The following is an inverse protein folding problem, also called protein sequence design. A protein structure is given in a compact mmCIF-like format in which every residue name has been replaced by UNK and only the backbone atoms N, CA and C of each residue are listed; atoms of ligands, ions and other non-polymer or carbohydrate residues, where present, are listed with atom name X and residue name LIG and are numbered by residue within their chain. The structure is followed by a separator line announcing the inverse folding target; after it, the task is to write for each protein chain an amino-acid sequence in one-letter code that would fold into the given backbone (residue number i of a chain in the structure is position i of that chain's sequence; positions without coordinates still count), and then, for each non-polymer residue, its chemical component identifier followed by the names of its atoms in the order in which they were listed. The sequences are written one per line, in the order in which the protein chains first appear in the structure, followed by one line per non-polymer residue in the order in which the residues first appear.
data_IF_139212962548
#
_entry.id   IF_139212962548
#
_cell.length_a   1.000
_cell.length_b   1.000
_cell.length_c   1.000
_cell.angle_alpha   90.00
_cell.angle_beta   90.00
_cell.angle_gamma   90.00
#
_symmetry.space_group_name_H-M   'P 1'
#
loop_
_entity.id
_entity.type
_entity.pdbx_description
1 polymer ?
#
# COMPACT_ATOMS: atom_id res chain seq x y z
N UNK A 1 9.77 -17.99 -6.72
CA UNK A 1 10.62 -17.10 -7.68
C UNK A 1 10.21 -17.46 -9.48
N UNK A 2 9.90 -16.74 -9.98
CA UNK A 2 9.49 -16.71 -11.52
C UNK A 2 10.84 -16.73 -11.58
N UNK A 3 11.22 -17.15 -13.79
CA UNK A 3 12.63 -16.14 -13.85
C UNK A 3 12.49 -14.80 -14.31
N UNK A 4 10.89 -13.97 -14.40
CA UNK A 4 11.18 -12.96 -14.66
C UNK A 4 11.30 -11.53 -13.45
N UNK A 5 11.17 -12.38 -12.04
CA UNK A 5 11.94 -12.22 -10.94
C UNK A 5 12.87 -11.99 -11.09
N UNK A 6 14.20 -12.92 -11.39
CA UNK A 6 15.33 -12.65 -11.46
C UNK A 6 16.08 -12.13 -12.37
N UNK A 7 15.38 -11.81 -13.18
CA UNK A 7 15.59 -10.59 -14.46
C UNK A 7 14.95 -8.79 -14.26
N UNK A 8 14.18 -8.93 -13.36
CA UNK A 8 13.89 -7.72 -12.84
C UNK A 8 14.58 -7.03 -12.11
N UNK A 9 15.47 -7.25 -11.13
CA UNK A 9 16.79 -6.85 -10.59
C UNK A 9 17.52 -5.96 -11.99
N UNK A 10 17.90 -7.53 -12.77
CA UNK A 10 18.98 -6.15 -13.75
C UNK A 10 18.59 -5.05 -14.72
N UNK A 11 16.98 -5.11 -14.52
CA UNK A 11 16.32 -4.06 -15.10
C UNK A 11 16.17 -3.01 -14.45
N UNK A 12 15.82 -3.29 -13.55
CA UNK A 12 16.05 -1.89 -12.11
C UNK A 12 17.03 -2.12 -12.38
N UNK A 13 18.01 -1.92 -12.03
CA UNK A 13 19.66 -1.68 -12.30
C UNK A 13 20.00 -0.63 -13.41
N UNK A 14 19.69 -1.34 -14.26
CA UNK A 14 18.84 -0.23 -15.60
C UNK A 14 18.61 1.07 -15.78
N UNK A 15 16.71 0.72 -15.31
CA UNK A 15 16.05 1.95 -14.88
C UNK A 15 16.54 3.27 -13.95
N UNK A 16 17.26 2.68 -12.67
CA UNK A 16 17.22 3.67 -11.97
C UNK A 16 18.36 4.80 -11.86
N UNK A 17 18.71 4.46 -12.95
CA UNK A 17 20.20 5.95 -13.28
C UNK A 17 19.23 6.69 -14.58
N UNK A 18 17.90 6.55 -14.74
CA UNK A 18 17.28 7.01 -15.80
C UNK A 18 15.90 7.57 -15.04
N UNK A 19 15.20 7.24 -13.85
CA UNK A 19 14.15 7.31 -13.73
C UNK A 19 13.77 7.07 -12.47
N UNK A 20 13.18 7.87 -11.32
CA UNK A 20 12.73 7.63 -10.18
C UNK A 20 11.88 6.18 -10.05
N UNK A 21 12.27 5.65 -9.38
CA UNK A 21 11.73 3.96 -9.22
C UNK A 21 10.81 3.73 -8.11
N UNK A 22 9.49 3.26 -7.66
CA UNK A 22 9.03 2.89 -7.06
C UNK A 22 8.46 1.71 -7.07
N UNK A 23 8.87 0.58 -6.47
CA UNK A 23 8.47 -0.62 -6.11
C UNK A 23 6.89 -1.32 -5.43
N UNK A 24 5.98 -1.83 -6.31
CA UNK A 24 4.91 -2.51 -5.91
C UNK A 24 5.37 -3.72 -5.36
N UNK A 25 5.73 -4.88 -4.41
CA UNK A 25 5.97 -6.29 -4.15
C UNK A 25 4.86 -6.56 -3.56
N UNK A 26 4.29 -7.46 -4.42
CA UNK A 26 2.94 -8.40 -4.09
C UNK A 26 3.80 -10.20 -3.63
N UNK A 27 3.47 -10.06 -2.20
CA UNK A 27 4.20 -11.19 -1.47
C UNK A 27 3.17 -12.53 -1.51
N UNK A 28 3.99 -13.58 -2.30
CA UNK A 28 2.76 -14.60 -2.18
C UNK A 28 2.44 -15.45 -0.70
N UNK A 29 1.78 -16.02 -0.44
CA UNK A 29 1.24 -16.50 0.19
C UNK A 29 1.97 -17.75 0.45
N UNK A 30 2.70 -17.72 1.62
CA UNK A 30 4.11 -18.57 2.32
C UNK A 30 3.45 -20.02 2.89
N UNK A 31 2.08 -19.84 3.00
CA UNK A 31 1.90 -21.07 3.91
C UNK A 31 1.66 -21.93 2.81
N UNK A 32 1.35 -21.52 1.40
CA UNK A 32 1.39 -22.52 0.29
C UNK A 32 3.05 -22.67 -0.31
N UNK A 33 3.95 -22.40 0.03
CA UNK A 33 5.16 -22.44 -0.85
C UNK A 33 6.43 -23.37 -0.20
N UNK A 34 7.05 -24.18 -1.09
CA UNK A 34 7.81 -24.86 -0.40
C UNK A 34 9.03 -24.23 0.25
N UNK A 35 9.94 -25.16 0.81
CA UNK A 35 11.17 -23.98 1.52
C UNK A 35 11.70 -23.39 0.62
N UNK A 36 12.11 -24.06 -0.41
CA UNK A 36 13.43 -23.57 -1.70
C UNK A 36 12.35 -22.25 -2.10
N UNK A 37 11.15 -22.14 -2.16
CA UNK A 37 10.59 -21.09 -2.67
C UNK A 37 10.37 -19.83 -2.05
N UNK A 38 10.38 -20.58 0.09
CA UNK A 38 9.90 -19.87 0.64
C UNK A 38 11.67 -18.82 0.94
N UNK A 39 12.71 -19.40 1.00
CA UNK A 39 13.95 -19.06 0.79
C UNK A 39 14.29 -17.75 0.17
N UNK A 40 13.69 -18.04 -1.26
CA UNK A 40 14.05 -17.55 -2.82
C UNK A 40 13.20 -16.05 -2.79
N UNK A 41 12.06 -16.14 -2.08
CA UNK A 41 11.46 -15.15 -1.67
C UNK A 41 12.03 -14.22 -0.84
N UNK A 42 12.43 -14.78 0.19
CA UNK A 42 12.93 -13.53 1.50
C UNK A 42 14.20 -13.33 0.61
N UNK A 43 14.60 -13.53 0.10
CA UNK A 43 16.29 -13.34 -0.23
C UNK A 43 15.92 -11.96 -1.13
N UNK A 44 14.84 -12.76 -1.94
CA UNK A 44 14.43 -11.42 -2.80
C UNK A 44 13.72 -10.04 -2.28
N UNK A 45 13.08 -10.81 -1.40
CA UNK A 45 12.63 -9.47 -0.69
C UNK A 45 13.41 -8.63 0.16
N UNK A 46 14.51 -9.22 0.83
CA UNK A 46 15.84 -8.48 1.62
C UNK A 46 16.03 -7.66 0.86
N UNK A 47 17.21 -8.03 -0.68
CA UNK A 47 17.63 -7.58 -1.25
C UNK A 47 16.66 -6.12 -1.88
N UNK A 48 15.37 -6.30 -2.36
CA UNK A 48 15.02 -5.04 -2.90
C UNK A 48 14.56 -4.29 -1.42
N UNK A 49 14.27 -4.70 0.02
CA UNK A 49 14.56 -3.79 0.72
C UNK A 49 15.88 -3.01 1.25
N UNK A 50 16.93 -3.71 1.39
CA UNK A 50 17.97 -3.06 1.10
C UNK A 50 17.80 -1.66 0.18
N UNK A 51 18.06 -2.32 -1.16
CA UNK A 51 18.04 -1.28 -2.29
C UNK A 51 17.04 0.23 -2.15
N UNK A 52 15.94 -0.14 -1.21
CA UNK A 52 14.89 1.10 -1.27
C UNK A 52 15.47 1.52 0.13
N UNK A 53 15.93 0.85 1.18
CA UNK A 53 16.52 1.69 2.30
C UNK A 53 18.16 2.70 2.07
N UNK A 54 18.65 2.00 0.94
CA UNK A 54 19.81 2.50 0.37
C UNK A 54 19.57 3.76 -0.30
N UNK A 55 18.07 4.33 -0.84
CA UNK A 55 17.66 5.15 -1.27
C UNK A 55 17.92 4.81 -3.14
N UNK A 56 18.09 3.60 -3.73
CA UNK A 56 18.09 3.36 -4.57
C UNK A 56 16.65 2.77 -5.91
N UNK A 57 15.75 3.04 -4.87
CA UNK A 57 14.27 3.08 -4.72
C UNK A 57 14.05 4.43 -4.42
N UNK A 58 12.89 4.97 -4.88
CA UNK A 58 11.84 5.87 -3.93
C UNK A 58 11.15 5.59 -2.78
N UNK A 59 10.34 4.72 -3.11
CA UNK A 59 9.69 3.61 -1.95
C UNK A 59 9.74 2.06 -2.79
N UNK A 60 8.93 1.36 -1.60
CA UNK A 60 8.53 -0.26 -1.88
C UNK A 60 7.56 0.18 -1.06
N UNK A 61 6.32 -0.26 -2.36
CA UNK A 61 5.28 -0.84 -1.75
C UNK A 61 4.97 -2.06 -1.27
N UNK A 62 4.59 -2.62 -0.25
CA UNK A 62 3.83 -3.91 0.05
C UNK A 62 2.78 -4.42 0.18
N UNK A 63 2.17 -5.37 -0.09
CA UNK A 63 1.05 -5.70 -0.15
C UNK A 63 1.28 -7.79 0.07
N UNK A 64 0.54 -8.45 1.03
CA UNK A 64 0.56 -9.74 1.21
C UNK A 64 -0.86 -10.57 0.82
N UNK A 65 -0.68 -11.66 -0.16
CA UNK A 65 -1.63 -12.17 -0.57
C UNK A 65 -2.77 -12.57 0.64
N UNK A 66 -2.01 -13.29 1.58
CA UNK A 66 -2.81 -13.93 2.76
C UNK A 66 -3.86 -12.54 3.04
N UNK A 67 -3.79 -11.48 3.35
CA UNK A 67 -3.73 -10.19 3.78
C UNK A 67 -4.86 -9.82 3.08
N UNK A 68 -4.65 -9.51 1.59
CA UNK A 68 -5.50 -9.49 0.74
C UNK A 68 -6.70 -9.90 0.27
N UNK A 69 -6.72 -11.66 0.71
CA UNK A 69 -7.75 -12.21 1.16
C UNK A 69 -8.71 -12.19 2.11
N UNK A 70 -8.42 -11.78 2.83
CA UNK A 70 -9.39 -11.60 4.09
C UNK A 70 -9.62 -10.68 4.19
N UNK A 71 -9.33 -9.20 3.17
CA UNK A 71 -10.10 -8.21 2.89
C UNK A 71 -11.73 -8.61 1.57
N UNK A 72 -11.24 -9.97 0.78
CA UNK A 72 -12.27 -10.37 0.15
C UNK A 72 -13.12 -11.18 -0.27
N UNK A 73 -13.37 -11.99 1.32
CA UNK A 73 -13.95 -12.68 2.21
C UNK A 73 -15.33 -12.87 1.52
N UNK A 74 -15.66 -13.78 1.13
CA UNK A 74 -16.88 -14.39 0.76
C UNK A 74 -17.00 -14.18 -0.92
N UNK A 75 -15.77 -13.78 -1.55
CA UNK A 75 -15.70 -14.09 -2.47
C UNK A 75 -15.74 -14.91 -3.56
N UNK A 76 -16.61 -15.19 -4.89
CA UNK A 76 -16.62 -16.69 -5.29
C UNK A 76 -14.79 -16.68 -6.33
N UNK A 77 -15.06 -18.04 -5.84
CA UNK A 77 -14.18 -18.72 -6.38
C UNK A 77 -13.93 -18.42 -8.11
N UNK A 78 -14.42 -18.97 -8.83
CA UNK A 78 -14.41 -17.69 -10.28
C UNK A 78 -14.50 -16.14 -9.86
N UNK A 79 -13.31 -15.73 -10.22
CA UNK A 79 -13.37 -14.77 -10.01
C UNK A 79 -12.76 -13.91 -9.71
N UNK A 80 -11.71 -15.15 -8.57
CA UNK A 80 -11.05 -14.68 -7.06
C UNK A 80 -9.71 -13.81 -7.32
N UNK A 81 -9.23 -13.88 -8.64
CA UNK A 81 -7.82 -13.70 -9.04
C UNK A 81 -8.25 -12.06 -9.42
N UNK A 82 -9.33 -11.82 -10.17
CA UNK A 82 -10.17 -10.75 -10.90
C UNK A 82 -10.11 -9.61 -9.91
N UNK A 83 -10.91 -10.35 -9.08
CA UNK A 83 -11.46 -9.38 -7.30
C UNK A 83 -10.39 -9.20 -7.30
N UNK A 84 -9.34 -9.56 -6.52
CA UNK A 84 -8.23 -9.36 -5.85
C UNK A 84 -7.24 -8.21 -6.57
N UNK A 85 -7.02 -8.43 -7.98
CA UNK A 85 -6.46 -7.42 -8.55
C UNK A 85 -6.80 -5.83 -8.69
N UNK A 86 -8.42 -6.04 -8.67
CA UNK A 86 -9.54 -5.03 -8.66
C UNK A 86 -9.53 -3.94 -7.47
N UNK A 87 -9.01 -4.94 -6.43
CA UNK A 87 -9.54 -3.97 -4.83
C UNK A 87 -7.61 -3.43 -4.64
N UNK A 88 -6.45 -4.30 -5.35
CA UNK A 88 -5.14 -3.70 -5.42
C UNK A 88 -5.01 -2.44 -6.44
N UNK A 89 -5.89 -2.74 -7.56
CA UNK A 89 -4.99 -1.74 -8.65
C UNK A 89 -6.24 -0.39 -8.45
N UNK A 90 -7.42 -0.50 -8.01
CA UNK A 90 -8.73 0.54 -7.76
C UNK A 90 -7.52 1.62 -6.17
N UNK A 91 -7.30 0.83 -5.15
CA UNK A 91 -6.47 1.65 -4.14
C UNK A 91 -5.05 1.99 -4.75
N UNK A 92 -4.19 1.74 -5.77
CA UNK A 92 -3.08 2.07 -6.60
C UNK A 92 -3.88 3.27 -7.16
N UNK A 93 -4.89 3.29 -7.98
CA UNK A 93 -4.88 4.10 -8.54
C UNK A 93 -5.83 5.70 -7.74
N UNK A 94 -6.92 4.77 -6.97
CA UNK A 94 -6.45 5.95 -6.05
C UNK A 94 -5.95 7.24 -5.40
N UNK A 95 -4.73 6.32 -4.58
CA UNK A 95 -3.89 7.51 -4.03
C UNK A 95 -2.95 7.74 -5.40
N UNK A 96 -2.70 7.21 -6.76
CA UNK A 96 -2.22 8.50 -7.56
C UNK A 96 -2.77 9.49 -7.98
N UNK A 97 -4.47 8.77 -8.43
CA UNK A 97 -5.61 10.26 -8.48
C UNK A 97 -5.33 11.55 -7.18
N UNK A 98 -5.25 11.11 -6.26
CA UNK A 98 -4.37 12.06 -5.04
C UNK A 98 -3.38 12.80 -4.81
N UNK A 99 -2.11 11.80 -5.43
CA UNK A 99 -1.22 12.62 -5.59
C UNK A 99 -1.07 13.63 -6.94
N UNK A 100 -1.82 13.47 -7.66
CA UNK A 100 -1.80 14.57 -9.10
C UNK A 100 -2.68 15.36 -9.45
N UNK A 101 -3.79 15.14 -8.66
CA UNK A 101 -5.11 15.95 -8.70
C UNK A 101 -4.68 17.51 -7.36
N UNK A 102 -5.72 18.53 -8.06
CA UNK A 102 -5.45 19.80 -7.10
C UNK A 102 -6.57 19.14 -5.87
N UNK A 103 -5.96 19.49 -5.02
CA UNK A 103 -6.55 18.86 -3.83
C UNK A 103 -7.89 20.55 -3.33
N UNK A 104 -8.63 19.90 -3.07
CA UNK A 104 -9.96 20.78 -2.27
C UNK A 104 -9.58 20.94 -1.17
N UNK A 105 -9.53 20.23 -0.36
CA UNK A 105 -9.20 19.96 1.28
C UNK A 105 -7.82 18.91 1.64
N UNK A 106 -7.01 19.41 2.28
CA UNK A 106 -6.01 18.71 3.00
C UNK A 106 -4.38 18.75 2.24
N UNK A 107 -3.64 18.12 2.59
CA UNK A 107 -2.17 17.83 1.48
C UNK A 107 -1.84 16.96 1.81
N UNK A 108 -1.36 16.29 0.63
CA UNK A 108 -0.47 15.21 0.19
C UNK A 108 0.61 14.99 1.38
N UNK A 109 1.06 14.13 2.20
CA UNK A 109 2.15 14.71 2.63
C UNK A 109 2.89 13.23 1.69
N UNK A 110 4.45 13.43 1.61
CA UNK A 110 4.67 12.85 0.64
C UNK A 110 5.23 12.07 2.49
N UNK A 111 5.53 11.00 1.97
CA UNK A 111 6.61 10.14 3.28
C UNK A 111 8.17 10.50 3.10
N UNK A 112 8.20 10.77 4.23
CA UNK A 112 9.78 11.65 4.83
C UNK A 112 10.82 10.48 3.52
N UNK A 113 11.96 11.12 2.95
CA UNK A 113 12.53 10.78 2.50
C UNK A 113 13.20 9.36 3.52
N UNK A 114 13.44 9.07 4.62
CA UNK A 114 13.90 8.07 5.48
C UNK A 114 12.64 6.71 5.75
N UNK A 115 11.13 6.94 5.48
CA UNK A 115 10.33 6.16 5.13
C UNK A 115 10.05 5.29 3.81
N UNK A 116 10.78 5.11 3.51
CA UNK A 116 11.04 4.25 1.89
C UNK A 116 10.08 3.09 1.80
N UNK A 117 9.72 2.27 3.01
CA UNK A 117 9.14 1.25 3.22
C UNK A 117 7.35 1.65 3.36
N UNK A 118 6.90 1.27 2.90
CA UNK A 118 5.38 1.26 2.73
C UNK A 118 4.58 0.32 2.52
N UNK A 119 3.11 0.16 2.98
CA UNK A 119 1.93 -0.55 2.12
C UNK A 119 0.40 0.56 2.08
N UNK A 120 -0.30 -0.22 1.78
CA UNK A 120 -1.42 0.24 1.80
C UNK A 120 -2.41 -0.48 2.43
N UNK A 121 -3.80 0.34 2.63
CA UNK A 121 -4.90 -0.58 2.93
C UNK A 121 -6.50 0.27 3.06
N UNK A 122 -7.51 -0.67 3.35
CA UNK A 122 -8.60 -0.18 3.30
C UNK A 122 -9.05 -0.03 4.53
N UNK A 123 -9.77 1.72 4.56
CA UNK A 123 -10.39 1.93 5.69
C UNK A 123 -11.76 1.95 5.80
N UNK A 124 -12.60 1.07 6.83
CA UNK A 124 -14.03 1.06 6.53
C UNK A 124 -14.35 2.06 7.25
N UNK A 125 -15.17 3.18 6.32
CA UNK A 125 -15.64 4.65 7.08
C UNK A 125 -16.96 4.17 8.10
N UNK A 126 -17.83 2.75 8.09
CA UNK A 126 -18.75 2.48 9.10
C UNK A 126 -18.10 2.55 10.34
N UNK A 127 -17.33 1.62 9.89
CA UNK A 127 -16.96 0.81 11.35
C UNK A 127 -15.70 1.62 12.12
N UNK A 128 -14.90 1.93 10.88
CA UNK A 128 -13.51 2.69 11.24
C UNK A 128 -12.45 1.49 11.68
N UNK A 129 -12.48 0.39 11.03
CA UNK A 129 -11.71 -0.72 11.08
C UNK A 129 -10.44 -0.53 9.94
N UNK A 130 -9.19 -0.81 10.50
CA UNK A 130 -8.43 -1.03 9.50
C UNK A 130 -7.80 -2.44 8.44
N UNK A 131 -7.98 -2.17 7.31
CA UNK A 131 -7.64 -3.78 6.72
C UNK A 131 -5.88 -3.39 6.03
N UNK A 132 -5.10 -3.63 6.75
CA UNK A 132 -3.57 -3.28 5.76
C UNK A 132 -3.57 -4.35 5.00
N UNK A 133 -2.99 -4.28 3.56
CA UNK A 133 -2.52 -5.30 3.07
C UNK A 133 -1.17 -5.76 3.13
N UNK A 134 -0.27 -5.10 4.33
CA UNK A 134 0.91 -5.73 5.06
C UNK A 134 0.93 -5.20 6.41
N UNK A 135 1.54 -5.96 6.73
CA UNK A 135 1.68 -5.50 8.74
C UNK A 135 2.98 -5.12 8.71
N UNK A 136 3.07 -3.95 8.88
CA UNK A 136 4.37 -3.00 9.03
C UNK A 136 4.47 -2.90 10.18
N UNK A 137 6.30 -3.67 11.21
CA UNK A 137 6.38 -3.26 12.01
C UNK A 137 7.22 -2.33 12.61
N UNK A 138 6.96 -1.03 13.45
CA UNK A 138 7.00 0.41 13.71
C UNK A 138 6.96 1.11 12.65
N UNK A 139 5.50 1.56 12.38
CA UNK A 139 5.15 2.52 11.66
C UNK A 139 5.22 3.73 12.13
N UNK A 140 6.03 4.38 11.11
CA UNK A 140 6.07 5.79 11.62
C UNK A 140 4.77 7.07 11.42
N UNK A 141 4.38 6.98 10.30
CA UNK A 141 3.89 7.75 9.46
C UNK A 141 2.63 7.10 9.08
N UNK A 142 1.14 7.91 9.03
CA UNK A 142 0.04 7.33 8.62
C UNK A 142 -0.83 8.28 8.02
N UNK A 143 -1.54 8.02 6.82
CA UNK A 143 -1.93 8.83 6.01
C UNK A 143 -3.13 8.32 5.72
N UNK A 144 -4.41 8.92 5.85
CA UNK A 144 -5.44 8.45 5.36
C UNK A 144 -6.53 9.71 4.11
N UNK A 145 -7.10 8.87 3.38
CA UNK A 145 -7.34 9.37 1.95
C UNK A 145 -8.89 8.85 1.87
N UNK A 146 -9.24 10.15 1.71
CA UNK A 146 -10.98 9.36 1.55
C UNK A 146 -11.45 10.07 0.29
N UNK A 147 -12.00 9.84 -0.62
CA UNK A 147 -12.91 9.71 -1.80
C UNK A 147 -14.54 10.29 -1.43
N UNK A 148 -14.59 11.68 -1.61
CA UNK A 148 -15.62 12.22 -1.27
C UNK A 148 -16.41 12.76 -2.19
N UNK A 149 -18.06 12.26 -2.78
CA UNK A 149 -18.28 13.43 -3.72
C UNK A 149 -18.97 14.34 -3.65
N UNK A 150 -18.07 15.26 -4.72
CA UNK A 150 -18.44 16.60 -4.55
C UNK A 150 -20.03 17.18 -3.87
N UNK A 151 -21.05 16.47 -4.43
CA UNK A 151 -22.38 16.85 -3.84
C UNK A 151 -22.49 16.58 -2.13
N UNK A 152 -22.19 15.44 -1.68
CA UNK A 152 -22.01 15.63 -0.15
C UNK A 152 -21.01 16.16 0.59
N UNK A 153 -19.45 16.96 -0.27
CA UNK A 153 -19.42 18.07 0.28
C UNK A 153 -19.53 19.24 0.35
N UNK A 154 -20.93 19.50 -0.49
CA UNK A 154 -21.73 20.87 -0.83
C UNK A 154 -22.79 20.92 0.72
N UNK A 155 -23.53 19.47 0.93
CA UNK A 155 -24.55 19.20 1.16
C UNK A 155 -24.61 19.21 2.78
N UNK A 156 -23.36 17.80 3.19
CA UNK A 156 -23.16 17.77 4.53
C UNK A 156 -22.24 18.77 4.89
N UNK A 157 -23.00 19.62 6.21
CA UNK A 157 -21.98 20.45 6.60
C UNK A 157 -21.00 19.64 7.59
N UNK A 158 -21.27 18.34 8.46
CA UNK A 158 -21.12 17.72 9.17
C UNK A 158 -20.07 16.84 9.31
N UNK A 159 -19.72 16.31 7.89
CA UNK A 159 -19.00 15.10 7.70
C UNK A 159 -17.54 15.71 7.99
N UNK A 160 -17.10 16.91 7.72
CA UNK A 160 -15.20 17.13 8.07
C UNK A 160 -15.31 16.85 9.28
N UNK A 161 -16.12 17.02 10.45
CA UNK A 161 -16.48 16.73 11.91
C UNK A 161 -16.06 15.43 12.12
N UNK A 162 -17.28 14.67 12.23
CA UNK A 162 -17.08 13.08 11.73
C UNK A 162 -15.62 12.23 11.33
N UNK A 163 -15.56 12.83 9.89
CA UNK A 163 -13.85 12.36 9.61
C UNK A 163 -13.01 12.55 10.55
N UNK A 164 -12.88 13.85 11.12
CA UNK A 164 -11.51 14.43 12.16
C UNK A 164 -12.07 13.44 13.60
N UNK A 165 -13.10 13.32 13.64
CA UNK A 165 -13.55 12.54 15.09
C UNK A 165 -12.71 10.57 14.86
N UNK A 166 -13.79 10.62 13.60
CA UNK A 166 -12.51 9.31 13.35
C UNK A 166 -10.81 9.45 13.26
N UNK A 167 -10.32 10.19 12.90
CA UNK A 167 -8.79 10.47 13.00
C UNK A 167 -8.57 10.61 14.53
N UNK A 168 -9.03 11.41 15.31
CA UNK A 168 -8.52 11.65 16.17
C UNK A 168 -8.82 10.34 17.33
N UNK A 169 -9.72 9.65 17.29
CA UNK A 169 -9.73 9.01 18.26
C UNK A 169 -8.92 7.38 17.79
N UNK A 170 -8.37 7.81 16.66
CA UNK A 170 -7.20 6.37 15.82
C UNK A 170 -5.78 7.01 17.15
N UNK A 171 -4.79 5.52 17.65
CA UNK A 171 -4.47 6.06 18.69
C UNK A 171 -2.84 6.75 17.83
N UNK A 172 -2.95 7.41 18.66
CA UNK A 172 -1.66 8.32 17.59
C UNK A 172 -0.12 7.86 17.94
N UNK A 173 0.41 7.65 16.81
CA UNK A 173 1.80 6.74 17.13
C UNK A 173 2.56 7.65 17.80
N UNK A 174 3.10 7.45 19.41
CA UNK A 174 4.22 7.87 19.92
C UNK A 174 5.37 8.19 18.94
N UNK A 175 5.54 9.34 18.78
CA UNK A 175 7.09 9.68 18.68
C UNK A 175 7.98 8.81 19.97
N UNK A 176 8.62 7.76 19.51
CA UNK A 176 9.49 7.19 19.73
C UNK A 176 11.33 7.81 18.93
#
# INVERSE_FOLDING_TARGET
ASIISGAALRILEYLHKKSKINILYIRPDMSSMSELRTLQERTCFNVLQEYTRSGVFEAMYICDNSLLDNIIDGAPIMGYYDFLNEVLVSTIHMINVFKNQKKIIGTFSKPSNTNRLATFGILDPETGKENPFFNLENLKEKAYYYAIPEEQLKTDKKLLSSIKEQILEKPQMEDT
#
